data_IF_863968855544
#
_entry.id   IF_863968855544
#
_cell.length_a   1.000
_cell.length_b   1.000
_cell.length_c   1.000
_cell.angle_alpha   90.00
_cell.angle_beta   90.00
_cell.angle_gamma   90.00
#
_symmetry.space_group_name_H-M   'P 1'
#
loop_
_entity.id
_entity.type
_entity.pdbx_description
1 polymer ?
#
# COMPACT_ATOMS: atom_id res chain seq x y z
N UNK A 1 -8.94 58.90 76.65
CA UNK A 1 -10.10 57.48 75.77
C UNK A 1 -9.08 57.18 74.86
N UNK A 2 -8.32 56.14 74.44
CA UNK A 2 -7.82 55.45 72.97
C UNK A 2 -7.12 54.44 72.88
N UNK A 3 -7.42 53.59 73.71
CA UNK A 3 -6.44 52.32 73.85
C UNK A 3 -7.76 50.81 73.52
N UNK A 4 -8.58 50.90 73.24
CA UNK A 4 -9.62 49.68 73.23
C UNK A 4 -9.59 49.66 72.12
N UNK A 5 -9.37 49.85 70.88
CA UNK A 5 -9.74 49.97 69.62
C UNK A 5 -8.64 49.37 68.63
N UNK A 6 -7.29 49.24 69.01
CA UNK A 6 -6.02 48.39 68.34
C UNK A 6 -6.74 46.59 68.40
N UNK A 7 -6.81 46.25 69.38
CA UNK A 7 -7.42 45.01 69.16
C UNK A 7 -8.63 44.47 68.28
N UNK A 8 -8.95 45.31 68.11
CA UNK A 8 -10.53 45.16 67.00
C UNK A 8 -10.20 45.33 65.62
N UNK A 9 -9.38 46.27 65.71
CA UNK A 9 -9.21 46.50 64.13
C UNK A 9 -8.17 45.46 63.41
N UNK A 10 -7.27 44.76 64.50
CA UNK A 10 -6.40 43.26 64.32
C UNK A 10 -7.43 42.34 64.08
N UNK A 11 -8.49 41.95 64.86
CA UNK A 11 -9.20 41.04 64.64
C UNK A 11 -10.19 40.81 63.32
N UNK A 12 -10.60 42.32 62.73
CA UNK A 12 -11.20 42.50 61.79
C UNK A 12 -10.38 42.43 60.48
N UNK A 13 -9.35 43.05 60.65
CA UNK A 13 -8.43 43.29 59.66
C UNK A 13 -7.82 41.59 59.55
N UNK A 14 -7.82 40.69 60.19
CA UNK A 14 -7.43 39.26 59.76
C UNK A 14 -8.85 38.76 59.13
N UNK A 15 -9.70 39.17 59.79
CA UNK A 15 -11.02 38.54 59.38
C UNK A 15 -11.45 38.51 58.07
N UNK A 16 -11.37 39.76 57.47
CA UNK A 16 -11.13 40.15 56.07
C UNK A 16 -10.32 39.50 55.23
N UNK A 17 -8.88 39.79 55.57
CA UNK A 17 -8.16 38.74 54.64
C UNK A 17 -8.15 37.08 54.87
N UNK A 18 -8.94 36.51 55.99
CA UNK A 18 -9.40 35.40 55.92
C UNK A 18 -10.68 34.98 54.73
N UNK A 19 -11.14 36.02 54.83
CA UNK A 19 -12.46 35.67 53.99
C UNK A 19 -12.10 36.23 52.57
N UNK A 20 -11.21 36.83 52.45
CA UNK A 20 -10.94 37.17 50.70
C UNK A 20 -9.47 35.64 50.34
N UNK A 21 -9.19 35.82 51.10
CA UNK A 21 -8.48 34.36 50.77
C UNK A 21 -9.28 32.91 50.65
N UNK A 22 -10.26 32.75 51.20
CA UNK A 22 -11.50 32.08 51.35
C UNK A 22 -11.99 31.67 49.99
N UNK A 23 -12.80 32.87 49.65
CA UNK A 23 -12.87 33.48 48.39
C UNK A 23 -11.99 33.09 47.37
N UNK A 24 -11.03 33.51 47.15
CA UNK A 24 -9.60 33.00 46.41
C UNK A 24 -9.51 31.74 46.07
N UNK A 25 -9.31 30.84 46.99
CA UNK A 25 -9.04 29.07 46.88
C UNK A 25 -10.15 28.76 46.72
N UNK A 26 -11.38 29.27 46.76
CA UNK A 26 -12.89 28.55 46.20
C UNK A 26 -12.34 28.90 44.82
N UNK A 27 -12.48 30.30 44.53
CA UNK A 27 -12.03 30.76 42.80
C UNK A 27 -11.16 29.94 42.30
N UNK A 28 -9.94 29.16 42.55
CA UNK A 28 -9.10 29.17 42.13
C UNK A 28 -9.27 27.09 42.12
N UNK A 29 -9.71 26.74 43.08
CA UNK A 29 -9.98 25.36 43.09
C UNK A 29 -11.59 25.24 41.78
N UNK A 30 -12.32 25.80 41.69
CA UNK A 30 -13.22 25.98 40.71
C UNK A 30 -12.52 26.11 39.49
N UNK A 31 -11.73 27.16 39.03
CA UNK A 31 -10.70 26.81 38.20
C UNK A 31 -10.19 25.88 37.56
N UNK A 32 -9.54 24.96 38.43
CA UNK A 32 -8.28 23.45 38.33
C UNK A 32 -9.92 22.58 38.25
N UNK A 33 -10.94 23.11 38.67
CA UNK A 33 -11.67 22.24 38.34
C UNK A 33 -12.24 21.83 37.07
N UNK A 34 -12.61 23.27 36.48
CA UNK A 34 -12.82 23.39 35.36
C UNK A 34 -11.74 22.88 34.15
N UNK A 35 -10.30 23.29 34.87
CA UNK A 35 -9.04 22.59 34.02
C UNK A 35 -9.26 21.07 33.60
N UNK A 36 -9.32 20.65 34.30
CA UNK A 36 -9.63 19.29 34.88
C UNK A 36 -10.56 18.64 34.08
N UNK A 37 -11.61 19.18 33.67
CA UNK A 37 -12.96 18.26 33.30
C UNK A 37 -12.69 18.58 31.53
N UNK A 38 -12.49 20.06 31.11
CA UNK A 38 -11.68 20.30 29.47
C UNK A 38 -10.71 19.21 29.59
N UNK A 39 -9.72 18.97 30.51
CA UNK A 39 -8.38 17.91 29.84
C UNK A 39 -8.84 16.55 29.77
N UNK A 40 -9.98 16.16 30.36
CA UNK A 40 -10.48 14.18 30.74
C UNK A 40 -11.59 14.25 29.38
N UNK A 41 -12.04 15.31 29.42
CA UNK A 41 -13.05 15.50 28.11
C UNK A 41 -12.13 15.58 26.36
N UNK A 42 -11.14 16.26 26.12
CA UNK A 42 -10.37 15.99 25.50
C UNK A 42 -9.26 14.73 25.32
N UNK A 43 -9.24 14.14 26.37
CA UNK A 43 -8.43 12.98 26.48
C UNK A 43 -9.11 11.50 25.50
N UNK A 44 -10.96 12.02 26.17
CA UNK A 44 -12.20 10.95 25.66
C UNK A 44 -12.28 11.82 24.20
N UNK A 45 -12.21 12.54 23.72
CA UNK A 45 -12.71 12.91 22.58
C UNK A 45 -11.48 12.57 21.54
N UNK A 46 -10.03 12.72 21.80
CA UNK A 46 -8.75 12.14 21.20
C UNK A 46 -8.96 10.89 21.09
N UNK A 47 -9.72 10.19 22.17
CA UNK A 47 -9.69 8.09 22.29
C UNK A 47 -11.20 7.92 20.98
N UNK A 48 -11.47 8.60 21.02
CA UNK A 48 -12.83 8.81 19.99
C UNK A 48 -12.68 8.43 18.45
N UNK A 49 -11.80 9.50 18.31
CA UNK A 49 -10.82 9.68 17.02
C UNK A 49 -9.96 8.82 16.64
N UNK A 50 -9.54 8.21 17.52
CA UNK A 50 -8.34 7.50 17.43
C UNK A 50 -9.42 5.89 17.17
N UNK A 51 -9.95 5.38 17.64
CA UNK A 51 -11.35 4.50 17.55
C UNK A 51 -11.99 4.62 16.15
N UNK A 52 -12.02 5.79 15.65
CA UNK A 52 -12.79 6.07 14.37
C UNK A 52 -11.60 5.56 13.30
N UNK A 53 -10.15 6.61 13.55
CA UNK A 53 -9.17 5.80 12.89
C UNK A 53 -9.05 4.19 12.44
N UNK A 54 -8.87 3.53 13.82
CA UNK A 54 -8.40 2.28 13.55
C UNK A 54 -9.51 1.34 13.00
N UNK A 55 -11.01 1.70 13.49
CA UNK A 55 -12.10 1.21 12.47
C UNK A 55 -11.85 1.02 11.11
N UNK A 56 -11.40 2.73 10.48
CA UNK A 56 -10.98 2.63 9.53
C UNK A 56 -9.60 1.82 8.93
N UNK A 57 -8.68 1.52 10.11
CA UNK A 57 -7.97 0.79 9.57
C UNK A 57 -8.19 -0.77 9.38
N UNK A 58 -9.22 -1.37 10.27
CA UNK A 58 -9.79 -2.81 9.89
C UNK A 58 -10.30 -2.64 8.73
N UNK A 59 -11.04 -2.11 8.40
CA UNK A 59 -11.96 -2.00 6.93
C UNK A 59 -11.08 -1.65 5.78
N UNK A 60 -9.54 -1.27 5.90
CA UNK A 60 -8.91 -1.20 4.92
C UNK A 60 -8.64 -2.65 4.61
N UNK A 61 -7.67 -3.23 5.86
CA UNK A 61 -7.13 -4.35 5.80
C UNK A 61 -8.09 -5.79 4.95
N UNK A 62 -9.53 -5.56 5.97
CA UNK A 62 -10.32 -6.38 5.01
C UNK A 62 -10.89 -6.35 3.76
N UNK A 63 -10.59 -5.03 3.08
CA UNK A 63 -10.66 -4.84 1.88
C UNK A 63 -9.81 -5.43 0.95
N UNK A 64 -8.62 -5.27 1.28
CA UNK A 64 -7.21 -6.18 0.81
C UNK A 64 -7.21 -7.58 1.06
N UNK A 65 -8.38 -8.23 1.67
CA UNK A 65 -8.20 -9.35 1.88
C UNK A 65 -9.08 -10.07 1.22
N UNK A 66 -9.76 -8.79 0.40
CA UNK A 66 -11.15 -8.81 -0.93
C UNK A 66 -12.48 -9.43 -0.39
N UNK A 67 -12.97 -8.88 1.02
CA UNK A 67 -14.10 -8.43 1.37
C UNK A 67 -14.82 -7.14 0.49
N UNK A 68 -15.70 -7.54 0.42
CA UNK A 68 -16.53 -6.81 -0.55
C UNK A 68 -16.74 -4.95 -0.14
N UNK A 69 -16.53 -3.92 -0.67
CA UNK A 69 -16.96 -2.91 -0.33
C UNK A 69 -18.12 -2.19 0.23
N UNK A 70 -19.16 -3.14 -0.19
CA UNK A 70 -19.98 -2.55 0.39
C UNK A 70 -21.55 -3.94 1.19
N UNK A 71 -20.05 -4.66 2.04
CA UNK A 71 -20.50 -5.67 2.47
C UNK A 71 -20.43 -5.23 4.56
N UNK A 72 -21.18 -5.86 5.17
CA UNK A 72 -21.24 -5.75 6.18
C UNK A 72 -20.03 -5.70 7.37
N UNK A 73 -19.52 -6.90 6.83
CA UNK A 73 -18.21 -7.91 7.19
C UNK A 73 -16.89 -6.57 7.13
N UNK A 74 -16.90 -5.75 6.57
CA UNK A 74 -15.60 -4.59 6.49
C UNK A 74 -15.44 -4.02 6.96
N UNK A 75 -16.73 -4.19 7.95
CA UNK A 75 -16.58 -3.09 9.79
C UNK A 75 -16.40 -4.50 10.57
N UNK A 76 -15.67 -3.63 11.68
CA UNK A 76 -15.84 -5.24 13.00
C UNK A 76 -17.17 -5.63 13.44
N UNK A 77 -17.54 -6.35 13.91
CA UNK A 77 -18.94 -7.04 14.35
C UNK A 77 -19.54 -5.87 15.53
N UNK A 78 -17.68 -6.16 16.73
CA UNK A 78 -18.14 -5.77 17.80
C UNK A 78 -17.14 -4.36 18.03
N UNK A 79 -16.60 -3.94 18.51
CA UNK A 79 -15.89 -2.95 19.42
C UNK A 79 -14.50 -3.64 19.64
N UNK A 80 -14.91 -4.86 20.72
CA UNK A 80 -13.52 -5.68 21.07
C UNK A 80 -13.19 -6.46 19.88
N UNK A 81 -13.76 -6.97 18.67
CA UNK A 81 -12.55 -7.37 17.55
C UNK A 81 -11.66 -6.38 17.14
N UNK A 82 -11.17 -5.09 17.15
CA UNK A 82 -10.30 -3.76 16.87
C UNK A 82 -9.30 -4.49 17.87
N UNK A 83 -9.46 -5.43 19.17
CA UNK A 83 -8.14 -5.71 20.56
C UNK A 83 -7.33 -6.53 19.81
N UNK A 84 -6.00 -6.31 19.94
CA UNK A 84 -5.10 -7.03 19.59
C UNK A 84 -4.07 -6.23 18.32
N UNK A 85 -5.07 -6.49 17.50
CA UNK A 85 -4.27 -5.76 16.13
C UNK A 85 -4.68 -4.00 16.02
N UNK A 86 -5.25 -3.57 15.87
CA UNK A 86 -5.78 -2.44 15.85
C UNK A 86 -5.50 -1.32 16.96
N UNK A 87 -6.14 -1.99 18.43
CA UNK A 87 -6.02 -1.29 19.84
C UNK A 87 -5.47 -2.01 20.69
N UNK A 88 -4.42 -1.91 21.98
CA UNK A 88 -3.98 -2.52 22.25
C UNK A 88 -5.01 -3.30 23.18
N UNK A 89 -4.65 -4.25 23.54
CA UNK A 89 -5.84 -4.74 24.38
C UNK A 89 -5.38 -4.84 26.02
N UNK A 90 -6.90 -4.62 26.62
CA UNK A 90 -6.93 -4.11 28.07
C UNK A 90 -7.16 -4.96 29.08
N UNK A 91 -6.73 -5.86 29.99
CA UNK A 91 -7.31 -6.63 30.36
C UNK A 91 -7.78 -5.86 31.58
N UNK A 92 -8.55 -6.49 32.40
CA UNK A 92 -9.45 -6.24 33.47
C UNK A 92 -8.98 -5.66 34.70
N UNK A 93 -7.37 -6.60 34.88
CA UNK A 93 -6.46 -6.22 36.05
C UNK A 93 -5.81 -5.39 35.56
N UNK A 94 -4.99 -4.55 34.79
CA UNK A 94 -4.61 -3.22 34.04
C UNK A 94 -5.70 -2.24 34.21
N UNK A 95 -7.01 -2.76 33.25
CA UNK A 95 -7.87 -1.45 33.87
C UNK A 95 -8.30 -1.06 35.40
N UNK A 96 -8.42 -1.61 36.10
CA UNK A 96 -8.59 -1.29 37.16
C UNK A 96 -7.30 -0.83 38.17
N UNK A 97 -6.26 -1.23 37.88
CA UNK A 97 -5.14 -0.56 38.12
C UNK A 97 -4.77 0.84 37.05
N UNK A 98 -5.42 1.52 36.30
CA UNK A 98 -5.57 2.46 35.33
C UNK A 98 -4.46 2.58 34.45
N UNK A 99 -3.89 1.58 34.67
CA UNK A 99 -2.98 1.20 33.47
C UNK A 99 -2.96 1.79 31.55
N UNK A 100 -4.39 1.17 31.55
CA UNK A 100 -5.08 1.31 30.22
C UNK A 100 -6.64 1.25 30.35
N UNK A 101 -7.19 1.38 29.44
CA UNK A 101 -8.78 1.72 29.48
C UNK A 101 -9.25 0.57 28.23
N UNK A 102 -9.99 -0.49 28.78
CA UNK A 102 -11.21 -1.47 27.54
C UNK A 102 -11.89 -0.13 26.28
N UNK A 103 -11.56 -0.90 25.50
CA UNK A 103 -12.18 -0.18 23.93
C UNK A 103 -13.42 0.19 24.04
N UNK A 104 -14.00 -0.23 24.74
CA UNK A 104 -15.78 0.22 25.31
C UNK A 104 -15.80 0.91 26.63
N UNK A 105 -14.91 1.44 27.31
CA UNK A 105 -15.10 1.93 28.18
C UNK A 105 -15.12 3.35 27.59
N UNK A 106 -16.30 4.49 28.38
CA UNK A 106 -16.20 5.70 28.13
C UNK A 106 -15.84 6.44 29.72
N UNK A 107 -16.08 7.77 29.67
CA UNK A 107 -15.92 8.42 31.32
C UNK A 107 -17.27 8.24 31.98
N UNK A 108 -17.96 7.65 31.82
CA UNK A 108 -19.18 7.55 32.67
C UNK A 108 -20.21 6.85 32.05
N UNK A 109 -19.44 5.26 31.96
CA UNK A 109 -19.86 4.08 31.60
C UNK A 109 -19.28 3.58 30.30
N UNK A 110 -19.73 1.72 30.06
CA UNK A 110 -19.34 0.91 29.23
C UNK A 110 -20.25 1.02 27.77
N UNK A 111 -19.52 1.34 27.07
CA UNK A 111 -20.54 1.09 25.39
C UNK A 111 -20.84 -0.39 25.00
N UNK A 112 -22.10 -0.26 25.32
CA UNK A 112 -22.63 -1.91 25.31
C UNK A 112 -22.70 -2.49 24.41
N UNK A 113 -22.76 -3.85 23.78
CA UNK A 113 -22.50 -4.77 22.29
C UNK A 113 -23.63 -4.22 21.93
N UNK A 114 -25.02 -3.34 22.41
CA UNK A 114 -26.50 -3.12 21.50
C UNK A 114 -26.17 -1.48 21.47
N UNK A 115 -24.98 -0.60 21.59
CA UNK A 115 -24.78 0.59 21.00
C UNK A 115 -23.79 0.82 19.91
N UNK A 116 -23.19 -0.38 19.66
CA UNK A 116 -22.45 -0.89 18.63
C UNK A 116 -23.00 -1.41 17.07
N UNK A 117 -23.19 -0.96 16.09
CA UNK A 117 -23.90 -1.50 14.72
C UNK A 117 -23.26 -1.33 13.37
N UNK A 118 -23.17 -2.39 13.00
CA UNK A 118 -22.91 -2.19 11.51
C UNK A 118 -23.88 -1.85 10.51
N UNK A 119 -24.48 -0.23 10.19
CA UNK A 119 -25.65 0.35 9.86
C UNK A 119 -25.66 0.43 8.11
N UNK A 120 -27.07 -0.05 7.62
CA UNK A 120 -27.12 -0.59 6.24
C UNK A 120 -27.90 0.99 6.30
N UNK A 121 -26.92 1.56 5.12
CA UNK A 121 -27.31 2.79 4.64
C UNK A 121 -27.72 2.62 2.98
N UNK A 122 -29.02 3.09 2.95
CA UNK A 122 -29.53 3.26 1.67
C UNK A 122 -29.16 4.13 0.63
N UNK A 123 -28.72 4.03 -0.28
CA UNK A 123 -28.78 4.85 -1.27
C UNK A 123 -29.77 5.16 -2.55
N UNK A 124 -30.09 6.57 -2.82
CA UNK A 124 -30.95 6.67 -3.82
C UNK A 124 -30.49 6.23 -5.07
N UNK A 125 -29.12 5.83 -5.41
CA UNK A 125 -28.42 5.54 -6.60
C UNK A 125 -28.59 3.89 -6.71
N UNK A 126 -29.32 2.96 -5.65
CA UNK A 126 -29.65 1.79 -5.73
C UNK A 126 -28.15 0.61 -5.10
N UNK A 127 -27.10 1.48 -4.54
CA UNK A 127 -25.56 0.96 -4.21
C UNK A 127 -25.42 0.97 -2.78
N UNK A 128 -26.31 0.35 -2.11
CA UNK A 128 -26.15 -0.04 -0.99
C UNK A 128 -25.60 0.13 -0.10
N UNK A 129 -24.74 0.49 0.86
CA UNK A 129 -23.53 0.31 1.69
C UNK A 129 -23.41 -0.30 3.09
N UNK A 130 -22.63 -0.35 3.53
CA UNK A 130 -23.01 -0.08 5.57
C UNK A 130 -21.96 1.02 5.95
N UNK A 131 -22.14 1.17 6.84
CA UNK A 131 -20.85 1.98 7.83
C UNK A 131 -21.52 1.44 9.15
N UNK A 132 -20.17 1.85 10.12
CA UNK A 132 -20.05 1.25 11.83
C UNK A 132 -20.76 2.83 12.04
N UNK A 133 -21.48 2.50 13.16
CA UNK A 133 -22.36 3.47 14.40
C UNK A 133 -22.08 2.55 15.40
N UNK A 134 -21.67 3.97 16.28
CA UNK A 134 -21.69 3.30 17.92
C UNK A 134 -22.14 4.68 18.96
N UNK A 135 -23.08 4.41 20.11
CA UNK A 135 -23.81 5.43 20.32
C UNK A 135 -23.29 5.42 22.22
N UNK A 136 -22.83 6.57 22.02
CA UNK A 136 -22.19 7.13 23.18
C UNK A 136 -23.14 7.98 24.03
N UNK A 137 -23.81 7.37 25.09
CA UNK A 137 -24.87 8.06 25.76
C UNK A 137 -23.94 8.84 26.89
N UNK A 138 -24.60 10.42 26.64
CA UNK A 138 -24.23 10.96 27.47
C UNK A 138 -25.01 10.78 29.06
N UNK A 139 -24.37 11.54 30.31
CA UNK A 139 -24.75 12.28 31.74
C UNK A 139 -25.66 13.05 31.35
N UNK A 140 -26.70 12.30 32.55
CA UNK A 140 -28.37 12.69 32.94
C UNK A 140 -27.96 14.28 32.95
N UNK A 141 -28.82 15.33 32.09
CA UNK A 141 -28.63 16.78 31.63
C UNK A 141 -28.65 17.61 33.10
N UNK A 142 -29.57 16.81 33.76
CA UNK A 142 -29.62 17.63 35.38
C UNK A 142 -28.50 17.17 36.64
N UNK A 143 -27.91 16.33 35.76
CA UNK A 143 -26.58 15.83 37.02
C UNK A 143 -25.77 16.80 37.30
N UNK A 144 -25.66 17.39 38.77
CA UNK A 144 -24.68 18.76 38.94
C UNK A 144 -23.50 17.75 38.75
N UNK A 145 -23.04 16.87 39.07
CA UNK A 145 -21.50 16.45 38.85
C UNK A 145 -21.04 16.49 37.80
N UNK A 146 -22.01 16.29 36.80
CA UNK A 146 -21.64 16.72 35.17
C UNK A 146 -21.90 16.79 34.48
N UNK A 147 -22.80 18.37 34.78
CA UNK A 147 -23.29 19.11 33.81
C UNK A 147 -22.13 19.91 33.02
N UNK A 148 -21.24 20.10 33.36
CA UNK A 148 -19.86 20.93 32.91
C UNK A 148 -19.43 19.84 32.31
N UNK A 149 -19.11 18.45 31.88
CA UNK A 149 -18.31 17.92 31.22
C UNK A 149 -19.18 17.75 30.60
N UNK A 150 -20.39 17.28 30.30
CA UNK A 150 -21.85 17.30 29.33
C UNK A 150 -21.63 18.01 28.40
N UNK A 151 -21.33 19.58 28.86
CA UNK A 151 -21.11 20.47 27.81
C UNK A 151 -20.09 20.80 27.22
N UNK A 152 -18.91 20.02 27.42
CA UNK A 152 -17.41 20.34 27.17
C UNK A 152 -17.54 19.10 26.43
N UNK A 153 -18.27 18.22 26.87
CA UNK A 153 -18.36 16.82 25.59
C UNK A 153 -18.96 17.13 24.32
N UNK A 154 -20.27 17.86 24.39
CA UNK A 154 -20.77 18.53 23.34
C UNK A 154 -20.33 19.32 22.52
N UNK A 155 -19.63 20.60 23.09
CA UNK A 155 -18.72 21.30 22.41
C UNK A 155 -17.74 20.61 21.72
N UNK A 156 -17.19 19.74 22.00
CA UNK A 156 -15.98 19.28 21.63
C UNK A 156 -16.19 18.13 20.17
N UNK A 157 -17.33 17.41 20.38
CA UNK A 157 -17.90 17.04 19.43
C UNK A 157 -18.66 16.98 18.32
N UNK A 158 -19.30 18.10 18.59
CA UNK A 158 -19.45 19.13 17.39
C UNK A 158 -18.85 19.55 16.05
N UNK A 159 -17.52 19.69 16.99
CA UNK A 159 -16.53 19.31 15.54
C UNK A 159 -16.17 18.51 14.90
N UNK A 160 -16.49 17.44 15.30
CA UNK A 160 -16.05 15.85 14.37
C UNK A 160 -17.14 16.15 13.40
N UNK A 161 -16.81 15.56 12.00
CA UNK A 161 -17.74 15.31 10.86
C UNK A 161 -18.10 14.00 11.18
N UNK A 162 -19.68 13.93 10.69
CA UNK A 162 -20.33 12.61 11.14
C UNK A 162 -20.39 11.92 12.50
N UNK A 163 -21.07 12.84 13.56
CA UNK A 163 -21.23 12.68 14.55
C UNK A 163 -22.85 13.54 14.62
N UNK A 164 -24.16 12.61 15.39
CA UNK A 164 -25.12 12.80 15.38
C UNK A 164 -25.21 12.98 16.65
N UNK A 165 -26.09 14.19 17.60
CA UNK A 165 -26.79 14.46 18.64
C UNK A 165 -28.34 14.51 18.55
N UNK A 166 -28.82 12.84 19.38
CA UNK A 166 -29.95 12.84 19.79
C UNK A 166 -30.23 13.29 21.69
N UNK A 167 -31.04 14.78 21.36
CA UNK A 167 -31.45 15.62 22.39
C UNK A 167 -32.41 15.14 22.98
N UNK A 168 -33.72 13.51 22.73
CA UNK A 168 -34.59 13.16 23.52
C UNK A 168 -33.79 11.84 24.05
N UNK A 169 -32.84 11.23 23.44
CA UNK A 169 -32.10 10.01 24.01
C UNK A 169 -30.80 10.57 24.88
N UNK A 170 -30.48 11.47 24.57
CA UNK A 170 -29.71 11.87 25.10
C UNK A 170 -27.83 11.43 25.23
N UNK A 171 -27.77 10.94 23.81
CA UNK A 171 -26.85 10.34 23.43
C UNK A 171 -26.19 11.04 21.71
N UNK A 172 -24.55 10.54 21.75
CA UNK A 172 -23.72 11.35 20.73
C UNK A 172 -23.67 9.62 19.68
N UNK A 173 -24.20 9.83 18.64
CA UNK A 173 -24.08 8.57 17.72
C UNK A 173 -22.71 8.85 16.50
N UNK A 174 -21.50 8.17 17.10
CA UNK A 174 -20.45 8.02 16.09
C UNK A 174 -20.44 7.84 14.81
N UNK A 175 -20.37 8.06 13.65
CA UNK A 175 -20.37 7.16 12.39
C UNK A 175 -19.31 7.31 11.97
N UNK A 176 -18.76 6.28 11.27
CA UNK A 176 -17.92 5.85 10.57
C UNK A 176 -18.19 5.32 9.23
N UNK A 177 -17.70 6.13 8.07
CA UNK A 177 -18.46 5.79 7.11
C UNK A 177 -17.47 5.06 6.00
N UNK A 178 -17.83 4.54 5.15
CA UNK A 178 -16.66 3.57 4.26
C UNK A 178 -15.63 4.35 3.59
N UNK A 179 -14.30 3.81 3.92
CA UNK A 179 -13.39 4.06 3.11
C UNK A 179 -13.53 4.37 1.49
N UNK A 180 -14.53 5.60 0.77
CA UNK A 180 -14.62 5.08 -0.70
C UNK A 180 -13.71 5.90 -1.08
N UNK A 181 -13.17 7.20 -0.70
CA UNK A 181 -12.00 7.63 -1.56
C UNK A 181 -10.21 7.15 -1.32
N UNK A 182 -10.22 6.24 -0.32
CA UNK A 182 -8.67 6.04 0.08
C UNK A 182 -8.73 4.77 -0.86
N UNK A 183 -9.80 3.75 -1.13
CA UNK A 183 -8.90 2.31 -1.84
C UNK A 183 -9.30 2.41 -2.90
N UNK A 184 -9.22 3.59 -4.02
CA UNK A 184 -9.38 3.84 -4.83
C UNK A 184 -7.72 4.25 -5.48
N UNK A 185 -6.78 4.65 -4.78
CA UNK A 185 -6.02 4.64 -4.69
C UNK A 185 -4.86 3.58 -4.12
N UNK A 186 -5.60 2.61 -3.95
CA UNK A 186 -4.36 1.28 -3.05
C UNK A 186 -4.31 0.57 -4.68
N UNK A 187 -5.41 0.33 -5.61
CA UNK A 187 -4.88 -0.14 -6.75
C UNK A 187 -4.23 0.53 -8.19
N UNK A 188 -3.54 1.75 -7.32
CA UNK A 188 -2.65 2.68 -8.60
C UNK A 188 -1.29 2.76 -8.60
N UNK A 189 -0.84 1.62 -9.20
CA UNK A 189 0.76 1.63 -9.27
C UNK A 189 1.10 3.30 -9.28
N UNK A 190 2.65 3.57 -8.64
CA UNK A 190 2.88 4.80 -7.85
C UNK A 190 3.45 5.38 -9.56
N UNK A 191 3.06 6.90 -9.07
CA UNK A 191 3.83 7.30 -10.74
C UNK A 191 5.42 7.22 -10.55
N UNK A 192 5.87 7.15 -9.63
CA UNK A 192 7.61 6.73 -9.92
C UNK A 192 7.83 5.20 -9.92
N UNK A 193 6.87 4.37 -9.86
CA UNK A 193 7.06 2.73 -9.88
C UNK A 193 7.81 2.63 -8.45
N UNK A 194 8.28 3.24 -7.54
CA UNK A 194 8.80 2.73 -6.56
C UNK A 194 7.93 2.15 -5.58
N UNK A 195 8.31 1.18 -4.91
CA UNK A 195 8.26 -0.19 -4.00
C UNK A 195 6.58 -0.32 -5.03
N UNK A 196 6.47 -0.49 -5.69
CA UNK A 196 5.47 -1.11 -6.64
C UNK A 196 5.46 -2.52 -6.88
N UNK A 197 5.26 -3.06 -6.40
CA UNK A 197 5.36 -4.62 -7.32
C UNK A 197 3.74 -5.09 -7.88
N UNK A 198 4.52 -5.37 -9.24
CA UNK A 198 3.05 -5.59 -10.18
C UNK A 198 2.77 -7.35 -9.44
N UNK A 199 1.32 -7.87 -8.84
CA UNK A 199 0.98 -8.38 -8.31
C UNK A 199 0.46 -9.73 -9.40
N UNK A 200 0.54 -9.76 -10.32
CA UNK A 200 0.20 -10.61 -11.89
C UNK A 200 0.18 -10.07 -13.03
N UNK A 201 0.15 -10.70 -13.93
CA UNK A 201 0.37 -10.62 -15.30
C UNK A 201 -0.40 -9.15 -15.73
N UNK A 202 0.03 -7.94 -16.46
CA UNK A 202 -0.54 -6.43 -16.68
C UNK A 202 -1.38 -7.21 -18.12
N UNK A 203 -2.41 -7.26 -18.39
CA UNK A 203 -3.72 -7.49 -19.53
C UNK A 203 -3.77 -5.78 -19.59
N UNK A 204 -3.04 -5.39 -21.08
CA UNK A 204 -3.16 -4.10 -21.53
C UNK A 204 -4.14 -4.21 -22.75
N UNK A 205 -5.24 -5.28 -22.37
CA UNK A 205 -6.60 -5.22 -22.58
C UNK A 205 -6.03 -5.74 -24.63
N UNK A 206 -6.78 -6.76 -24.46
CA UNK A 206 -7.79 -7.15 -25.99
C UNK A 206 -6.50 -7.04 -26.83
N UNK A 207 -6.42 -6.65 -28.11
CA UNK A 207 -5.54 -6.30 -29.28
C UNK A 207 -4.45 -5.28 -29.23
N UNK A 208 -3.98 -4.68 -27.99
CA UNK A 208 -3.57 -3.03 -27.77
C UNK A 208 -2.15 -3.60 -27.24
N UNK A 209 -1.39 -2.92 -27.47
CA UNK A 209 -0.15 -2.70 -28.15
C UNK A 209 0.25 -1.88 -26.67
N UNK A 210 1.69 -1.69 -26.10
CA UNK A 210 2.21 -0.75 -25.30
C UNK A 210 2.90 0.04 -26.13
N UNK A 211 1.94 1.44 -26.20
CA UNK A 211 2.57 2.80 -27.58
C UNK A 211 3.17 3.95 -26.70
N UNK A 212 3.85 4.43 -27.18
CA UNK A 212 5.00 5.26 -26.90
C UNK A 212 5.80 5.24 -25.67
N UNK A 213 6.18 4.07 -25.67
CA UNK A 213 7.27 4.02 -24.57
C UNK A 213 8.59 4.15 -25.67
N UNK A 214 9.65 4.65 -25.29
CA UNK A 214 11.30 5.06 -25.48
C UNK A 214 12.30 3.99 -25.80
N UNK A 215 11.56 3.04 -24.66
CA UNK A 215 12.65 1.61 -24.72
C UNK A 215 11.77 0.44 -23.78
N UNK A 216 11.99 -0.29 -24.07
CA UNK A 216 11.93 -1.56 -23.19
C UNK A 216 13.21 -2.68 -22.96
N UNK A 217 13.76 -3.22 -21.90
CA UNK A 217 14.04 -4.04 -21.47
C UNK A 217 13.73 -5.23 -20.97
N UNK A 218 14.55 -6.09 -21.31
CA UNK A 218 13.80 -7.66 -21.15
C UNK A 218 15.39 -7.74 -19.62
N UNK A 219 15.13 -8.39 -18.74
CA UNK A 219 16.27 -8.92 -17.41
C UNK A 219 16.53 -10.76 -18.24
N UNK A 220 17.52 -11.12 -18.52
CA UNK A 220 18.57 -12.23 -19.39
C UNK A 220 18.78 -12.67 -17.33
N UNK A 221 18.68 -14.11 -17.76
CA UNK A 221 19.09 -15.12 -16.89
C UNK A 221 20.45 -14.75 -16.05
N UNK A 222 21.69 -14.29 -16.91
CA UNK A 222 22.63 -13.56 -15.71
C UNK A 222 22.58 -12.35 -15.24
N UNK A 223 21.26 -11.34 -15.39
CA UNK A 223 20.89 -10.43 -14.35
C UNK A 223 21.49 -9.72 -15.37
N UNK A 224 21.98 -9.53 -16.51
CA UNK A 224 21.95 -8.29 -17.20
C UNK A 224 20.68 -7.69 -18.32
N UNK A 225 20.49 -6.82 -19.04
CA UNK A 225 19.00 -6.30 -19.51
C UNK A 225 19.75 -6.10 -20.96
N UNK A 226 18.65 -7.12 -22.20
CA UNK A 226 18.62 -6.49 -23.40
C UNK A 226 17.44 -6.02 -23.79
N UNK A 227 17.66 -5.19 -24.62
CA UNK A 227 16.92 -4.11 -25.14
C UNK A 227 15.92 -4.36 -26.18
N UNK A 228 14.53 -4.49 -26.17
CA UNK A 228 13.73 -4.93 -27.16
C UNK A 228 13.40 -4.10 -28.52
N UNK A 229 13.84 -2.82 -28.35
CA UNK A 229 13.62 -2.26 -29.38
C UNK A 229 14.92 -2.25 -30.48
N UNK A 230 15.98 -3.13 -29.85
CA UNK A 230 16.88 -2.87 -30.88
C UNK A 230 17.51 -5.03 -31.23
N UNK A 231 17.21 -5.32 -29.81
CA UNK A 231 17.75 -6.75 -30.00
C UNK A 231 16.91 -8.20 -30.14
N UNK A 232 15.89 -7.68 -30.77
CA UNK A 232 15.87 -9.02 -31.58
C UNK A 232 16.63 -9.89 -32.85
N UNK A 233 17.65 -9.17 -32.86
CA UNK A 233 18.81 -9.36 -33.42
C UNK A 233 19.84 -8.84 -32.88
N UNK A 234 20.63 -9.88 -32.34
CA UNK A 234 22.13 -9.54 -31.07
C UNK A 234 23.26 -9.54 -32.22
N UNK A 235 22.75 -9.39 -33.44
CA UNK A 235 23.87 -9.13 -34.46
C UNK A 235 23.76 -10.09 -35.77
N UNK A 236 24.25 -9.68 -37.17
CA UNK A 236 24.94 -10.25 -37.87
C UNK A 236 26.12 -10.73 -37.79
N UNK A 237 26.77 -11.73 -37.28
CA UNK A 237 28.61 -11.79 -37.86
C UNK A 237 28.89 -12.37 -39.31
N UNK A 238 29.99 -11.74 -39.45
CA UNK A 238 30.59 -12.40 -40.73
C UNK A 238 31.63 -13.27 -40.00
N UNK A 239 31.48 -14.63 -40.99
CA UNK A 239 32.39 -15.93 -40.08
C UNK A 239 32.78 -16.80 -40.86
N UNK A 240 33.75 -17.32 -41.03
CA UNK A 240 34.54 -18.39 -41.88
C UNK A 240 34.16 -20.06 -41.33
N UNK A 241 34.27 -20.95 -42.51
CA UNK A 241 34.43 -21.94 -41.59
C UNK A 241 35.28 -22.42 -40.97
N UNK A 242 34.49 -23.39 -39.84
CA UNK A 242 35.60 -23.45 -38.82
C UNK A 242 35.51 -22.94 -37.76
N UNK A 243 34.79 -21.53 -37.97
CA UNK A 243 34.79 -20.04 -36.86
C UNK A 243 33.75 -20.80 -35.92
N UNK A 244 34.41 -19.82 -34.51
CA UNK A 244 33.28 -20.05 -33.17
C UNK A 244 32.49 -18.85 -33.42
N UNK A 245 30.81 -19.30 -32.64
CA UNK A 245 29.87 -18.23 -32.47
C UNK A 245 29.47 -18.49 -31.35
N UNK A 246 29.57 -17.21 -30.46
CA UNK A 246 29.44 -17.70 -28.90
C UNK A 246 27.74 -17.48 -29.05
N UNK A 247 26.91 -18.02 -27.77
CA UNK A 247 25.86 -18.25 -27.43
C UNK A 247 25.56 -16.59 -27.03
N UNK A 248 24.10 -16.20 -26.95
CA UNK A 248 24.03 -15.02 -26.31
C UNK A 248 23.13 -15.90 -24.54
N UNK A 249 23.37 -14.98 -23.58
CA UNK A 249 22.49 -15.06 -22.48
C UNK A 249 21.51 -14.57 -23.00
N UNK A 250 20.08 -15.66 -22.96
CA UNK A 250 18.84 -15.56 -23.03
C UNK A 250 17.83 -15.54 -22.05
N UNK A 251 17.00 -14.22 -21.99
CA UNK A 251 15.63 -14.75 -21.09
C UNK A 251 15.04 -15.67 -20.38
N UNK A 252 14.60 -16.22 -18.89
CA UNK A 252 14.35 -17.60 -18.92
C UNK A 252 12.63 -18.06 -19.57
N UNK A 253 12.71 -19.20 -20.19
CA UNK A 253 11.81 -19.75 -21.06
C UNK A 253 12.18 -19.53 -22.35
N UNK A 254 13.82 -18.93 -22.74
CA UNK A 254 14.05 -18.54 -23.98
C UNK A 254 15.39 -19.23 -24.21
N UNK A 255 15.65 -19.90 -25.36
CA UNK A 255 16.96 -20.83 -25.72
C UNK A 255 17.54 -19.66 -27.08
N UNK A 256 19.14 -20.01 -26.98
CA UNK A 256 19.99 -19.31 -28.05
C UNK A 256 19.31 -20.27 -29.24
N UNK A 257 19.10 -19.37 -30.73
CA UNK A 257 19.18 -19.77 -31.79
C UNK A 257 19.99 -19.03 -32.68
N UNK A 258 20.59 -19.92 -33.96
CA UNK A 258 21.62 -19.21 -34.80
C UNK A 258 21.12 -19.75 -36.05
N UNK A 259 20.93 -18.38 -37.03
CA UNK A 259 20.25 -18.80 -38.71
C UNK A 259 21.85 -18.55 -39.03
N UNK A 260 22.32 -19.68 -40.13
CA UNK A 260 23.16 -19.21 -40.78
C UNK A 260 22.68 -18.94 -42.50
N UNK A 261 23.18 -17.74 -43.31
CA UNK A 261 22.74 -17.51 -44.48
C UNK A 261 24.36 -17.64 -45.02
N UNK A 262 24.31 -17.92 -46.64
CA UNK A 262 25.80 -17.48 -46.82
C UNK A 262 25.68 -16.49 -47.82
N UNK A 263 27.15 -15.62 -47.44
CA UNK A 263 27.45 -14.11 -47.60
C UNK A 263 27.86 -14.36 -49.23
N UNK A 264 29.01 -14.82 -48.86
CA UNK A 264 29.67 -15.20 -50.09
C UNK A 264 30.85 -16.62 -50.46
N UNK A 265 30.92 -17.07 -51.70
CA UNK A 265 31.92 -18.21 -51.77
C UNK A 265 32.99 -18.10 -52.73
N UNK A 266 34.51 -18.43 -52.21
CA UNK A 266 35.51 -17.70 -52.59
C UNK A 266 36.13 -19.27 -53.70
N UNK A 267 35.76 -19.28 -54.48
CA UNK A 267 36.32 -20.18 -55.84
C UNK A 267 37.48 -19.73 -56.26
N UNK A 268 38.71 -20.56 -56.20
CA UNK A 268 39.93 -20.26 -56.99
C UNK A 268 40.36 -20.98 -58.07
N UNK A 269 40.99 -20.65 -59.04
CA UNK A 269 41.63 -21.57 -59.91
C UNK A 269 42.53 -22.98 -59.43
N UNK A 270 42.45 -24.11 -59.95
CA UNK A 270 41.70 -24.28 -60.89
C UNK A 270 40.59 -25.48 -60.53
N UNK A 271 39.63 -24.38 -60.15
CA UNK A 271 38.36 -24.55 -59.81
C UNK A 271 37.03 -24.11 -60.44
N UNK A 272 35.94 -24.38 -60.56
CA UNK A 272 34.35 -23.92 -61.39
C UNK A 272 33.32 -24.56 -60.42
N UNK A 273 32.63 -23.31 -60.05
CA UNK A 273 31.74 -23.82 -59.14
C UNK A 273 30.31 -24.33 -60.08
N UNK A 274 30.04 -25.89 -59.37
CA UNK A 274 29.55 -26.43 -59.57
C UNK A 274 28.42 -26.55 -59.22
N UNK A 275 27.63 -25.13 -58.74
CA UNK A 275 26.37 -24.83 -57.89
C UNK A 275 26.08 -26.27 -56.57
N UNK A 276 25.45 -25.82 -55.56
CA UNK A 276 25.08 -26.01 -54.70
C UNK A 276 26.41 -25.88 -53.36
N UNK A 277 26.15 -25.10 -52.55
CA UNK A 277 26.90 -24.19 -51.44
C UNK A 277 25.49 -24.37 -50.02
N UNK A 278 26.20 -24.81 -48.93
CA UNK A 278 25.29 -25.13 -48.15
C UNK A 278 26.39 -24.64 -46.56
N UNK A 279 25.57 -24.00 -46.13
CA UNK A 279 26.09 -23.68 -44.34
C UNK A 279 25.40 -24.88 -43.18
N UNK A 280 26.10 -25.25 -42.43
CA UNK A 280 25.56 -26.06 -41.53
C UNK A 280 26.47 -26.16 -39.81
N UNK A 281 25.97 -26.29 -38.84
CA UNK A 281 26.49 -26.27 -37.81
C UNK A 281 27.54 -27.43 -37.95
N UNK A 282 28.93 -27.35 -37.50
CA UNK A 282 30.03 -28.63 -37.56
C UNK A 282 29.77 -29.11 -35.81
N UNK A 283 29.64 -28.21 -34.72
CA UNK A 283 29.42 -28.66 -33.61
C UNK A 283 28.78 -27.49 -32.60
N UNK A 284 28.32 -28.06 -31.40
CA UNK A 284 27.07 -27.16 -30.61
C UNK A 284 27.73 -27.47 -28.98
N UNK A 285 28.30 -26.64 -28.31
CA UNK A 285 28.64 -26.81 -27.34
C UNK A 285 27.25 -25.79 -26.22
N UNK A 286 27.75 -25.67 -24.94
CA UNK A 286 26.76 -24.72 -24.24
C UNK A 286 27.04 -23.08 -24.36
N UNK A 287 28.34 -23.26 -24.68
CA UNK A 287 28.34 -21.75 -24.52
C UNK A 287 28.66 -21.34 -26.38
N UNK A 288 28.88 -21.93 -27.27
CA UNK A 288 29.66 -21.46 -28.69
C UNK A 288 28.69 -23.02 -29.64
N UNK A 289 28.64 -22.26 -30.63
CA UNK A 289 28.37 -23.09 -31.85
C UNK A 289 29.48 -22.35 -32.93
N UNK A 290 29.98 -23.77 -33.65
CA UNK A 290 31.17 -23.57 -34.18
C UNK A 290 30.55 -24.20 -36.14
N UNK A 291 30.47 -23.02 -36.95
CA UNK A 291 30.13 -22.80 -38.14
C UNK A 291 30.62 -23.56 -39.69
N UNK A 292 29.98 -24.19 -40.39
CA UNK A 292 30.64 -24.06 -41.64
C UNK A 292 30.15 -24.60 -42.91
N UNK A 293 31.05 -24.13 -43.67
CA UNK A 293 30.26 -23.86 -45.37
C UNK A 293 30.86 -25.06 -46.10
N UNK A 294 30.24 -25.54 -47.31
CA UNK A 294 30.78 -26.48 -47.89
C UNK A 294 30.07 -26.36 -49.13
N UNK A 295 31.07 -26.11 -50.78
CA UNK A 295 30.94 -25.90 -51.72
C UNK A 295 31.23 -26.90 -53.09
N UNK A 296 30.41 -27.28 -53.56
CA UNK A 296 31.07 -28.46 -54.71
C UNK A 296 31.24 -27.66 -55.91
N UNK A 297 32.44 -28.16 -56.46
CA UNK A 297 33.28 -27.38 -57.25
C UNK A 297 33.64 -28.55 -58.47
N UNK A 298 33.65 -28.25 -59.65
CA UNK A 298 34.69 -28.62 -60.36
C UNK A 298 35.95 -28.55 -60.89
N UNK A 299 36.79 -29.65 -60.99
CA UNK A 299 37.85 -28.97 -61.07
C UNK A 299 38.02 -29.38 -62.86
N UNK A 300 38.99 -27.58 -63.00
CA UNK A 300 39.08 -27.18 -64.68
C UNK A 300 39.67 -28.90 -65.94
N UNK A 301 40.88 -29.79 -64.95
CA UNK A 301 41.54 -29.95 -65.34
C UNK A 301 40.93 -31.83 -65.71
N UNK A 302 40.14 -31.78 -65.13
CA UNK A 302 40.24 -33.39 -64.91
C UNK A 302 38.38 -33.89 -64.89
N UNK A 303 37.99 -32.75 -64.76
CA UNK A 303 36.41 -32.44 -64.66
C UNK A 303 35.74 -33.42 -63.20
N UNK A 304 37.02 -33.68 -62.06
CA UNK A 304 36.70 -34.33 -61.08
C UNK A 304 35.37 -33.27 -60.34
N UNK A 305 34.41 -33.54 -59.63
CA UNK A 305 34.04 -32.96 -58.35
C UNK A 305 34.38 -33.32 -57.27
N UNK A 306 34.80 -32.02 -56.32
CA UNK A 306 35.24 -31.87 -55.02
C UNK A 306 34.53 -31.07 -54.24
N UNK A 307 35.09 -31.21 -53.10
CA UNK A 307 33.83 -30.05 -51.63
C UNK A 307 35.10 -28.96 -50.82
N UNK A 308 35.11 -27.92 -51.51
CA UNK A 308 35.90 -26.73 -51.05
C UNK A 308 35.03 -25.92 -49.52
N UNK A 309 36.16 -25.95 -49.00
CA UNK A 309 35.65 -25.21 -47.35
C UNK A 309 35.99 -23.35 -47.30
N UNK A 310 35.56 -22.60 -48.35
CA UNK A 310 35.99 -21.39 -48.43
C UNK A 310 35.01 -20.31 -48.99
N UNK A 311 34.28 -19.31 -47.87
CA UNK A 311 33.55 -18.86 -48.52
C UNK A 311 32.95 -17.76 -46.82
N UNK A 312 32.53 -16.80 -46.83
CA UNK A 312 32.07 -16.07 -45.90
C UNK A 312 30.32 -16.33 -45.40
N UNK A 313 30.19 -16.95 -44.16
CA UNK A 313 28.70 -17.30 -44.02
C UNK A 313 28.54 -15.61 -43.01
N UNK A 314 27.26 -15.36 -43.20
CA UNK A 314 26.51 -14.90 -42.00
C UNK A 314 25.59 -15.37 -41.28
N UNK A 315 26.10 -15.18 -40.10
CA UNK A 315 25.19 -15.76 -38.52
C UNK A 315 24.65 -15.30 -37.86
N UNK A 316 23.01 -15.39 -37.87
CA UNK A 316 22.49 -14.28 -37.08
C UNK A 316 22.09 -14.64 -35.66
N UNK A 317 22.13 -14.28 -34.80
CA UNK A 317 21.94 -14.71 -33.65
C UNK A 317 20.84 -14.11 -32.49
N UNK A 318 19.94 -14.89 -32.16
CA UNK A 318 18.94 -14.45 -31.08
C UNK A 318 18.20 -14.99 -30.30
N UNK A 319 17.19 -15.04 -29.51
CA UNK A 319 16.73 -15.90 -28.77
C UNK A 319 14.91 -16.29 -28.78
N UNK A 320 15.20 -17.63 -28.85
CA UNK A 320 13.29 -17.83 -29.57
C UNK A 320 12.93 -19.00 -28.22
#
# INVERSE_FOLDING_TARGET
MLKKQRGFALIAGMLIVIAVLSVGTVHYSQYLAKQRIIDNTESFFNRVLYLKNQIHAYANDHYLQGIGINSPNIFPARLTDLEGTYVPACSTANNQKGFCRKVNQTPWGDISTSDYRQALVKSPSGANYYRAEFDLHLPHKDDPAFISERRATLSLFSQLPNIIYDDAKNMITVRVDRPDKAFAYEGLVKRSGDDSTLLGDWDIGGNYAVTNAKDFTIRNSDGTQTLLGRSIFKGALMVKDGDLVAKPSCPVNTKPNINLSISHVEITSPYLAAGSTKTYLIEETDKQWKVGIVTRVRHIENNNYEEIRSGVISAVVSCM
#
